data_IF_399941372561
#
_entry.id   IF_399941372561
#
_cell.length_a   1.000
_cell.length_b   1.000
_cell.length_c   1.000
_cell.angle_alpha   90.00
_cell.angle_beta   90.00
_cell.angle_gamma   90.00
#
_symmetry.space_group_name_H-M   'P 1'
#
loop_
_entity.id
_entity.type
_entity.pdbx_description
1 polymer ?
#
# COMPACT_ATOMS: atom_id res chain seq x y z
N UNK A 1 -2.00 -0.78 -15.34
CA UNK A 1 -2.50 0.85 -15.24
C UNK A 1 -3.40 1.07 -14.30
N UNK A 2 -3.62 1.84 -13.79
CA UNK A 2 -4.76 1.80 -12.76
C UNK A 2 -6.13 1.57 -13.47
N UNK A 3 -7.33 0.64 -12.68
CA UNK A 3 -8.94 0.93 -12.96
C UNK A 3 -9.14 1.99 -11.65
N UNK A 4 -9.81 2.80 -11.68
CA UNK A 4 -10.41 3.85 -10.60
C UNK A 4 -11.62 3.65 -10.48
N UNK A 5 -12.08 3.37 -9.12
CA UNK A 5 -13.44 3.15 -9.11
C UNK A 5 -13.96 4.30 -7.86
N UNK A 6 -14.20 5.96 -8.38
CA UNK A 6 -14.55 6.60 -7.05
C UNK A 6 -15.66 6.31 -6.36
N UNK A 7 -15.49 6.08 -4.97
CA UNK A 7 -16.55 6.43 -4.30
C UNK A 7 -17.27 7.55 -3.36
N UNK A 8 -18.08 7.75 -2.15
CA UNK A 8 -18.32 9.31 -1.38
C UNK A 8 -16.72 9.29 -0.54
N UNK A 9 -16.34 8.72 0.01
CA UNK A 9 -15.36 8.63 1.05
C UNK A 9 -14.20 8.43 0.64
N UNK A 10 -14.46 7.39 -0.63
CA UNK A 10 -12.73 6.45 -0.76
C UNK A 10 -12.49 6.64 -2.28
N UNK A 11 -11.43 6.55 -2.78
CA UNK A 11 -11.21 5.34 -4.10
C UNK A 11 -10.92 4.05 -4.18
N UNK A 12 -11.32 3.16 -5.06
CA UNK A 12 -10.19 1.88 -5.25
C UNK A 12 -10.05 2.07 -6.51
N UNK A 13 -8.30 1.69 -6.31
CA UNK A 13 -7.37 1.76 -7.56
C UNK A 13 -7.02 0.37 -7.05
N UNK A 14 -7.53 0.11 -8.14
CA UNK A 14 -7.23 -1.64 -8.85
C UNK A 14 -6.59 -1.88 -9.93
N UNK A 15 -5.42 -3.17 -9.84
CA UNK A 15 -5.34 -3.80 -11.25
C UNK A 15 -4.90 -5.31 -11.17
N UNK A 16 -4.79 -6.22 -12.10
CA UNK A 16 -4.60 -7.48 -11.94
C UNK A 16 -3.45 -7.82 -10.71
N UNK A 17 -2.84 -7.04 -10.18
CA UNK A 17 -1.87 -7.69 -9.29
C UNK A 17 -2.53 -7.63 -7.47
N UNK A 18 -3.17 -6.10 -7.45
CA UNK A 18 -3.26 -5.49 -6.05
C UNK A 18 -4.35 -4.48 -5.98
N UNK A 19 -4.97 -4.57 -4.67
CA UNK A 19 -5.97 -3.37 -5.25
C UNK A 19 -5.72 -2.46 -3.68
N UNK A 20 -5.97 -0.95 -4.40
CA UNK A 20 -5.64 -0.19 -2.81
C UNK A 20 -6.63 0.86 -2.76
N UNK A 21 -7.40 0.70 -1.37
CA UNK A 21 -8.45 2.26 -0.85
C UNK A 21 -7.73 2.96 -0.26
N UNK A 22 -8.18 4.11 -1.21
CA UNK A 22 -7.59 5.39 -1.13
C UNK A 22 -8.59 6.28 -0.24
N UNK A 23 -8.40 6.63 0.77
CA UNK A 23 -9.26 7.38 1.84
C UNK A 23 -8.39 9.01 1.94
N UNK A 24 -9.16 9.53 1.40
CA UNK A 24 -8.67 11.62 1.17
C UNK A 24 -9.20 12.15 2.86
N UNK A 25 -8.11 12.60 3.26
CA UNK A 25 -8.33 13.51 4.51
C UNK A 25 -8.00 14.85 3.87
N UNK A 26 -8.11 15.89 4.85
CA UNK A 26 -7.61 17.29 4.17
C UNK A 26 -6.67 18.00 3.71
N UNK A 27 -5.59 17.08 4.16
CA UNK A 27 -3.85 17.54 3.73
C UNK A 27 -3.13 15.96 3.04
N UNK A 28 -3.74 15.25 3.46
CA UNK A 28 -3.10 13.65 3.57
C UNK A 28 -4.06 12.60 3.01
N UNK A 29 -3.56 11.91 2.05
CA UNK A 29 -4.33 10.54 2.04
C UNK A 29 -3.66 9.70 2.49
N UNK A 30 -4.67 8.40 3.15
CA UNK A 30 -4.35 6.84 3.83
C UNK A 30 -4.57 5.74 2.54
N UNK A 31 -3.65 5.44 2.43
CA UNK A 31 -3.70 3.87 1.38
C UNK A 31 -3.54 2.88 2.00
N UNK A 32 -4.34 2.02 2.48
CA UNK A 32 -4.54 0.43 1.92
C UNK A 32 -4.57 -0.44 1.33
N UNK A 33 -3.58 -1.15 1.17
CA UNK A 33 -2.95 -2.50 0.48
C UNK A 33 -3.62 -3.61 0.56
N UNK A 34 -4.77 -4.22 -0.22
CA UNK A 34 -4.62 -4.94 -0.54
C UNK A 34 -3.96 -6.20 -1.81
N UNK A 35 -3.14 -6.77 -1.15
CA UNK A 35 -2.59 -8.24 -2.24
C UNK A 35 -2.87 -9.10 -2.04
N UNK A 36 -4.03 -9.80 -2.91
CA UNK A 36 -4.69 -10.87 -2.79
C UNK A 36 -5.21 -11.51 -1.75
N UNK A 37 -6.00 -10.45 -1.32
CA UNK A 37 -6.51 -10.65 0.27
C UNK A 37 -5.81 -9.93 1.24
N UNK A 38 -4.67 -9.79 1.19
CA UNK A 38 -3.95 -9.73 2.37
C UNK A 38 -3.28 -8.17 2.80
N UNK A 39 -3.04 -8.13 3.82
CA UNK A 39 -2.31 -6.59 3.75
C UNK A 39 -1.23 -6.82 4.39
N UNK A 40 -0.05 -6.10 3.31
CA UNK A 40 1.41 -6.43 2.96
C UNK A 40 2.10 -5.23 3.43
N UNK A 41 1.66 -4.59 4.19
CA UNK A 41 2.32 -3.14 4.58
C UNK A 41 3.22 -3.45 5.28
N UNK A 42 3.55 -4.99 6.50
CA UNK A 42 4.49 -5.07 6.71
C UNK A 42 5.40 -6.06 5.94
N UNK A 43 5.13 -6.70 5.54
CA UNK A 43 6.20 -7.57 4.11
C UNK A 43 6.60 -6.61 3.45
N UNK A 44 6.14 -5.71 2.65
CA UNK A 44 6.62 -4.40 2.26
C UNK A 44 7.64 -3.64 2.61
N UNK A 45 7.71 -3.48 4.31
CA UNK A 45 8.47 -2.94 5.21
C UNK A 45 9.78 -3.95 4.63
N UNK A 46 9.33 -4.88 5.21
CA UNK A 46 10.63 -6.16 5.29
C UNK A 46 11.25 -6.60 4.12
N UNK A 47 10.63 -6.48 2.87
CA UNK A 47 11.34 -6.42 1.79
C UNK A 47 12.13 -5.18 1.36
N UNK A 48 12.29 -4.22 1.98
CA UNK A 48 12.92 -2.98 1.28
C UNK A 48 12.40 -1.85 0.68
N UNK A 49 11.00 -1.75 0.93
CA UNK A 49 9.88 -0.70 0.41
C UNK A 49 10.29 0.44 1.14
N UNK A 50 10.66 0.80 2.00
CA UNK A 50 11.10 1.84 2.43
C UNK A 50 11.88 2.84 1.90
N UNK A 51 13.23 1.80 1.75
CA UNK A 51 14.46 2.42 1.04
C UNK A 51 14.44 2.69 -0.72
N UNK A 52 13.30 2.04 -1.52
CA UNK A 52 13.01 2.30 -2.73
C UNK A 52 12.18 3.95 -2.83
N UNK A 53 11.07 4.11 -1.83
CA UNK A 53 10.37 5.12 -1.46
C UNK A 53 11.51 6.28 -1.11
N UNK A 54 12.73 6.06 -0.12
CA UNK A 54 13.38 7.08 0.56
C UNK A 54 14.41 8.02 -0.68
N UNK A 55 14.79 6.97 -1.75
CA UNK A 55 15.28 7.36 -3.01
C UNK A 55 14.53 8.02 -4.13
N UNK A 56 12.95 8.14 -3.82
CA UNK A 56 12.00 9.07 -4.24
C UNK A 56 11.70 10.44 -4.14
N UNK A 57 12.42 10.59 -2.51
CA UNK A 57 12.38 11.49 -1.61
C UNK A 57 10.34 11.54 -1.30
N UNK A 58 10.07 10.77 -0.99
CA UNK A 58 8.26 10.88 -0.85
C UNK A 58 8.69 10.46 0.51
N UNK A 59 7.98 11.35 1.59
CA UNK A 59 7.46 10.95 2.91
C UNK A 59 6.01 10.56 3.29
N UNK A 60 6.04 9.09 3.98
CA UNK A 60 5.11 8.87 4.43
C UNK A 60 5.14 8.41 5.64
N UNK A 61 4.19 8.08 6.52
CA UNK A 61 3.85 7.50 7.52
C UNK A 61 3.04 6.10 7.67
N UNK A 62 3.46 5.14 8.28
CA UNK A 62 2.34 3.97 8.78
C UNK A 62 1.71 3.98 9.89
N UNK A 63 0.22 3.63 9.31
CA UNK A 63 -0.58 3.88 11.13
C UNK A 63 -1.53 3.02 10.94
N UNK A 64 -1.74 1.99 12.31
CA UNK A 64 -3.10 1.53 12.19
C UNK A 64 -3.55 1.12 13.14
N UNK A 65 -4.38 0.52 14.13
CA UNK A 65 -4.72 -0.15 14.96
C UNK A 65 -3.74 -0.70 15.90
N UNK A 66 -3.12 -0.83 17.35
CA UNK A 66 -2.03 -1.23 18.03
C UNK A 66 -2.44 -2.76 18.08
N UNK A 67 -1.61 -3.53 17.45
CA UNK A 67 -1.81 -4.88 17.72
C UNK A 67 -2.86 -5.68 16.64
N UNK A 68 -3.27 -4.71 15.70
CA UNK A 68 -4.29 -5.03 14.80
C UNK A 68 -3.53 -5.35 13.17
N UNK A 69 -2.92 -6.05 12.62
CA UNK A 69 -1.69 -5.72 11.79
C UNK A 69 -2.67 -5.82 10.63
N UNK A 70 -3.58 -6.35 10.10
CA UNK A 70 -5.34 -5.50 9.07
C UNK A 70 -5.48 -4.44 8.45
N UNK A 71 -5.36 -3.71 9.94
CA UNK A 71 -5.77 -2.23 9.70
C UNK A 71 -4.60 -1.34 9.71
N UNK A 72 -3.18 -1.78 9.06
CA UNK A 72 -2.29 -0.98 8.81
C UNK A 72 -2.40 0.00 7.27
N UNK A 73 -1.95 1.21 7.34
CA UNK A 73 -2.46 1.83 6.26
C UNK A 73 -1.08 2.41 6.19
N UNK A 74 -0.77 3.23 5.06
CA UNK A 74 0.34 4.01 4.78
C UNK A 74 -0.61 5.69 4.51
N UNK A 75 -0.15 6.76 5.11
CA UNK A 75 -0.29 7.82 5.46
C UNK A 75 0.65 9.15 4.35
N UNK A 76 0.60 9.28 3.39
CA UNK A 76 1.23 10.28 2.28
C UNK A 76 0.75 11.65 1.58
N UNK A 77 1.12 12.36 1.66
CA UNK A 77 0.55 13.77 1.52
C UNK A 77 -0.10 13.59 -0.42
N UNK A 78 -1.02 14.52 -0.16
CA UNK A 78 -2.03 13.73 -1.63
C UNK A 78 -1.26 14.73 -3.13
N UNK A 79 -0.30 15.18 -3.05
CA UNK A 79 0.43 16.07 -4.09
C UNK A 79 1.31 14.51 -4.21
N UNK A 80 1.99 13.47 -3.31
CA UNK A 80 2.34 12.38 -3.92
C UNK A 80 1.91 11.62 -4.04
N UNK A 81 0.68 11.17 -3.44
CA UNK A 81 -0.63 10.26 -3.61
C UNK A 81 -0.21 9.02 -5.20
N UNK A 82 -0.04 9.33 -6.49
CA UNK A 82 -0.21 8.80 -7.81
C UNK A 82 1.07 8.55 -7.37
N UNK A 83 1.90 9.05 -7.37
CA UNK A 83 3.60 8.19 -7.66
C UNK A 83 3.79 7.26 -6.36
N UNK A 84 2.99 7.46 -5.70
CA UNK A 84 3.44 6.40 -3.80
C UNK A 84 2.53 5.56 -4.29
N UNK A 85 1.27 5.47 -5.19
CA UNK A 85 0.69 4.54 -6.08
C UNK A 85 1.29 3.69 -6.49
N UNK A 86 1.66 4.28 -7.72
CA UNK A 86 2.49 3.82 -8.91
C UNK A 86 3.93 3.05 -8.34
N UNK A 87 4.07 3.63 -6.85
CA UNK A 87 5.43 2.39 -6.60
C UNK A 87 4.96 1.60 -6.03
N UNK A 88 4.00 1.12 -5.27
CA UNK A 88 3.19 0.36 -4.59
C UNK A 88 3.17 -1.11 -5.42
N UNK A 89 2.41 -0.48 -6.80
CA UNK A 89 2.30 -1.12 -7.50
C UNK A 89 3.91 -1.90 -8.21
N UNK A 90 4.71 -1.43 -8.60
CA UNK A 90 6.33 -1.49 -8.68
C UNK A 90 6.90 -2.50 -8.17
N UNK A 91 6.63 -2.39 -7.02
CA UNK A 91 7.33 -3.09 -5.89
C UNK A 91 6.67 -4.20 -5.72
N UNK A 92 5.49 -4.48 -5.80
CA UNK A 92 4.83 -5.86 -5.71
C UNK A 92 4.61 -6.50 -7.05
N UNK A 93 5.10 -5.89 -8.47
CA UNK A 93 5.56 -6.48 -9.70
C UNK A 93 7.18 -6.86 -9.44
N UNK A 94 7.79 -6.18 -8.50
CA UNK A 94 9.23 -6.56 -8.84
C UNK A 94 9.68 -7.55 -7.87
N UNK A 95 8.81 -7.90 -6.49
CA UNK A 95 9.10 -8.25 -5.46
C UNK A 95 7.82 -8.96 -4.78
N UNK A 96 7.71 -10.19 -5.70
CA UNK A 96 6.55 -11.32 -5.68
C UNK A 96 6.56 -11.77 -4.18
N UNK A 97 5.26 -11.22 -3.24
CA UNK A 97 5.71 -11.39 -1.97
C UNK A 97 4.73 -12.59 -1.53
N UNK A 98 4.39 -13.22 -2.34
CA UNK A 98 3.85 -14.89 -2.12
C UNK A 98 4.12 -15.86 -1.23
N UNK A 99 6.06 -15.72 -1.35
CA UNK A 99 6.80 -16.61 -0.66
C UNK A 99 6.70 -16.19 0.84
N UNK A 100 6.76 -14.72 1.08
CA UNK A 100 6.42 -14.36 2.57
C UNK A 100 5.22 -14.23 3.37
N UNK A 101 3.94 -14.50 2.03
CA UNK A 101 2.37 -14.93 2.66
C UNK A 101 2.50 -16.49 3.16
N UNK A 102 3.30 -16.92 1.76
CA UNK A 102 3.47 -18.83 1.95
C UNK A 102 3.81 -19.00 3.67
N UNK A 103 4.96 -18.52 4.16
CA UNK A 103 5.99 -18.98 5.38
C UNK A 103 5.29 -18.24 6.72
N UNK A 104 4.52 -17.06 6.11
CA UNK A 104 4.06 -16.42 7.28
C UNK A 104 2.12 -16.95 7.80
N UNK A 105 1.69 -17.87 6.44
CA UNK A 105 0.36 -17.69 6.60
C UNK A 105 0.47 -19.80 6.63
N UNK A 106 1.52 -20.36 6.69
CA UNK A 106 1.21 -22.00 6.90
C UNK A 106 0.49 -22.60 8.39
N UNK A 107 -0.03 -22.89 7.66
CA UNK A 107 -1.62 -23.43 9.01
C UNK A 107 -1.71 -24.72 7.96
#
# INVERSE_FOLDING_TARGET
MWRIQKKEKFDIWENDLCSLKVQYEESKCRVYVNYKGYNVVVPMGICGFEDEIQERKIKYEVEGEKGILNSLSYVVEKDNLRLFCDMIFFFLTEHSLDRMLYEEFKY
#
